data_IF_815315729220
#
_entry.id   IF_815315729220
#
_cell.length_a   1.000
_cell.length_b   1.000
_cell.length_c   1.000
_cell.angle_alpha   90.00
_cell.angle_beta   90.00
_cell.angle_gamma   90.00
#
_symmetry.space_group_name_H-M   'P 1'
#
loop_
_entity.id
_entity.type
_entity.pdbx_description
1 polymer ?
#
# COMPACT_ATOMS: atom_id res chain seq x y z
N UNK A 1 -1.38 1.19 26.47
CA UNK A 1 -1.11 1.51 24.97
C UNK A 1 -0.96 0.68 23.60
N UNK A 2 -1.75 -0.22 23.94
CA UNK A 2 -2.16 -1.16 22.80
C UNK A 2 -3.39 -0.51 22.02
N UNK A 3 -3.92 0.28 22.20
CA UNK A 3 -4.71 0.79 21.89
C UNK A 3 -4.82 1.68 20.55
N UNK A 4 -3.35 2.33 19.71
CA UNK A 4 -2.58 2.79 18.76
C UNK A 4 -2.70 1.87 17.89
N UNK A 5 -2.48 0.05 18.12
CA UNK A 5 -2.34 -0.83 17.34
C UNK A 5 -3.51 -1.14 16.38
N UNK A 6 -5.09 -0.79 16.64
CA UNK A 6 -6.10 -1.20 16.12
C UNK A 6 -6.70 0.10 15.75
N UNK A 7 -6.04 0.80 15.81
CA UNK A 7 -6.72 2.57 15.65
C UNK A 7 -7.69 2.44 13.97
N UNK A 8 -9.11 2.11 14.24
CA UNK A 8 -9.37 2.10 12.94
C UNK A 8 -9.99 2.77 12.01
N UNK A 9 -9.63 4.26 12.37
CA UNK A 9 -9.39 4.97 11.52
C UNK A 9 -8.33 4.68 9.94
N UNK A 10 -8.32 5.85 9.36
CA UNK A 10 -7.65 6.06 8.29
C UNK A 10 -6.16 6.18 8.11
N UNK A 11 -4.91 5.17 7.55
CA UNK A 11 -4.00 5.74 7.87
C UNK A 11 -3.31 5.97 6.57
N UNK A 12 -3.95 6.46 5.72
CA UNK A 12 -3.77 6.84 4.21
C UNK A 12 -4.61 8.10 3.79
N UNK A 13 -3.64 9.24 3.53
CA UNK A 13 -4.75 10.27 3.26
C UNK A 13 -5.50 10.22 1.67
N UNK A 14 -6.57 11.09 1.33
CA UNK A 14 -6.89 10.84 -0.32
C UNK A 14 -6.14 11.39 -0.74
N UNK A 15 -6.16 10.98 -2.04
CA UNK A 15 -5.37 11.93 -3.06
C UNK A 15 -6.67 12.75 -3.61
N UNK A 16 -6.00 14.48 -3.72
CA UNK A 16 -6.73 15.58 -3.92
C UNK A 16 -7.71 15.30 -5.69
N UNK A 17 -6.63 14.60 -6.76
CA UNK A 17 -6.85 13.97 -7.89
C UNK A 17 -6.63 12.19 -8.27
N UNK A 18 -7.11 12.34 -9.42
CA UNK A 18 -7.21 10.57 -9.72
C UNK A 18 -7.78 9.45 -8.63
N UNK A 19 -6.99 8.47 -9.07
CA UNK A 19 -7.59 7.41 -8.42
C UNK A 19 -6.26 6.61 -7.28
N UNK A 20 -6.70 6.08 -6.06
CA UNK A 20 -5.99 5.25 -5.16
C UNK A 20 -5.56 6.29 -3.76
N UNK A 21 -4.82 5.55 -3.12
CA UNK A 21 -4.23 6.08 -1.75
C UNK A 21 -3.00 7.06 -1.84
N UNK A 22 -3.32 8.37 -1.05
CA UNK A 22 -2.18 9.58 -0.65
C UNK A 22 -1.06 9.00 0.19
N UNK A 23 -0.37 9.87 0.32
CA UNK A 23 0.97 9.72 1.76
C UNK A 23 0.13 8.97 2.60
N UNK A 24 0.94 7.90 3.43
CA UNK A 24 0.61 7.68 5.14
C UNK A 24 0.72 9.01 5.77
N UNK A 25 0.20 9.16 6.48
CA UNK A 25 -0.04 9.85 8.12
C UNK A 25 0.02 9.46 9.61
N UNK A 26 -0.50 8.29 9.33
CA UNK A 26 0.08 7.64 10.44
C UNK A 26 1.24 6.24 10.33
N UNK A 27 2.03 6.07 11.52
CA UNK A 27 2.58 5.30 11.30
C UNK A 27 2.65 4.03 10.86
N UNK A 28 1.34 3.28 11.17
CA UNK A 28 0.81 2.22 10.81
C UNK A 28 1.14 2.49 8.79
N UNK A 29 0.69 3.16 8.12
CA UNK A 29 0.83 3.33 6.71
C UNK A 29 2.33 3.38 6.05
N UNK A 30 2.71 4.05 6.87
CA UNK A 30 4.75 4.02 6.44
C UNK A 30 4.96 2.12 6.80
N UNK A 31 4.55 1.82 8.19
CA UNK A 31 4.78 0.60 7.67
C UNK A 31 4.91 -0.64 7.11
N UNK A 32 3.46 -0.49 6.57
CA UNK A 32 3.13 -0.98 5.59
C UNK A 32 3.52 -0.83 4.43
N UNK A 33 3.74 0.64 4.20
CA UNK A 33 4.41 1.33 2.86
C UNK A 33 5.86 0.46 2.73
N UNK A 34 6.44 0.72 3.50
CA UNK A 34 7.67 0.37 3.63
C UNK A 34 7.83 -1.32 3.69
N UNK A 35 7.16 -1.69 4.66
CA UNK A 35 7.63 -3.33 5.01
C UNK A 35 6.97 -4.21 3.27
N UNK A 36 5.72 -3.70 2.47
CA UNK A 36 5.92 -3.65 0.51
C UNK A 36 6.92 -3.74 0.26
N UNK A 37 7.57 -2.56 0.20
CA UNK A 37 8.31 -1.95 -0.93
C UNK A 37 9.80 -2.79 -0.28
N UNK A 38 10.30 -3.10 0.75
CA UNK A 38 11.19 -4.21 1.04
C UNK A 38 11.19 -5.32 0.64
N UNK A 39 9.88 -5.67 0.46
CA UNK A 39 9.57 -7.19 0.15
C UNK A 39 9.48 -7.14 -1.82
N UNK A 40 9.30 -6.01 -2.11
CA UNK A 40 9.22 -6.21 -3.75
C UNK A 40 11.10 -6.04 -4.22
N UNK A 41 11.58 -5.00 -3.22
CA UNK A 41 12.93 -4.84 -3.47
C UNK A 41 13.55 -6.52 -3.44
N UNK A 42 13.66 -7.31 -2.28
CA UNK A 42 14.33 -8.29 -1.66
C UNK A 42 13.60 -9.29 -2.87
N UNK A 43 12.35 -9.60 -3.66
CA UNK A 43 12.19 -10.20 -4.23
C UNK A 43 12.97 -10.23 -5.49
N UNK A 44 12.93 -8.81 -5.99
CA UNK A 44 13.70 -8.52 -7.25
C UNK A 44 15.40 -9.07 -7.44
N UNK A 45 16.04 -8.53 -5.92
CA UNK A 45 16.79 -8.99 -6.10
C UNK A 45 17.33 -10.38 -5.81
N UNK A 46 16.46 -11.17 -5.13
CA UNK A 46 16.78 -12.63 -4.71
C UNK A 46 16.71 -13.51 -5.99
N UNK A 47 15.58 -12.77 -6.67
CA UNK A 47 15.18 -13.90 -7.80
C UNK A 47 15.34 -13.28 -9.27
N UNK A 48 16.74 -12.61 -9.36
CA UNK A 48 16.82 -11.38 -10.43
C UNK A 48 17.50 -12.74 -11.47
N UNK A 49 17.77 -14.17 -11.41
CA UNK A 49 18.30 -14.81 -12.16
C UNK A 49 17.06 -16.16 -12.83
N UNK A 50 15.89 -15.71 -11.70
CA UNK A 50 14.78 -16.51 -11.94
C UNK A 50 13.45 -16.00 -12.63
N UNK A 51 13.47 -14.50 -13.88
CA UNK A 51 12.36 -14.14 -14.02
C UNK A 51 10.98 -14.75 -14.67
N UNK A 52 11.01 -16.23 -15.10
CA UNK A 52 10.06 -16.76 -15.00
C UNK A 52 9.13 -16.97 -13.11
N UNK A 53 9.83 -16.89 -12.48
CA UNK A 53 9.47 -17.07 -10.84
C UNK A 53 9.26 -15.42 -10.40
N UNK A 54 9.83 -14.43 -10.71
CA UNK A 54 10.13 -13.24 -10.38
C UNK A 54 8.88 -12.53 -10.69
N UNK A 55 9.16 -12.59 -11.70
CA UNK A 55 7.70 -11.93 -12.14
C UNK A 55 6.09 -12.24 -11.19
N UNK A 56 5.73 -13.25 -11.58
CA UNK A 56 4.33 -13.44 -11.17
C UNK A 56 4.83 -13.16 -9.47
N UNK A 57 5.52 -13.87 -9.12
CA UNK A 57 6.24 -13.23 -7.35
C UNK A 57 5.34 -12.17 -6.95
N UNK A 58 6.31 -10.57 -8.07
CA UNK A 58 6.11 -9.54 -7.85
C UNK A 58 4.30 -8.66 -8.39
N UNK A 59 3.84 -9.72 -9.07
CA UNK A 59 2.38 -9.33 -9.62
C UNK A 59 1.37 -9.78 -8.12
N UNK A 60 1.82 -10.58 -7.30
CA UNK A 60 1.25 -11.33 -6.40
C UNK A 60 1.59 -10.16 -5.01
N UNK A 61 2.74 -9.86 -5.27
CA UNK A 61 2.62 -9.07 -4.01
C UNK A 61 2.38 -7.52 -3.92
N UNK A 62 2.81 -6.81 -5.15
CA UNK A 62 2.26 -5.72 -5.57
C UNK A 62 0.64 -5.42 -5.61
N UNK A 63 0.00 -6.36 -5.88
CA UNK A 63 -0.94 -6.40 -6.14
C UNK A 63 -2.40 -6.72 -4.60
N UNK A 64 -1.43 -7.65 -4.28
CA UNK A 64 -2.60 -8.78 -2.76
C UNK A 64 -2.79 -7.52 -1.68
N UNK A 65 -1.54 -6.68 -1.52
CA UNK A 65 -2.26 -5.42 -0.19
C UNK A 65 -3.21 -4.66 -1.04
N UNK A 66 -3.59 -4.49 -1.76
CA UNK A 66 -4.04 -3.18 -2.69
C UNK A 66 -5.46 -3.39 -1.63
N UNK A 67 -6.40 -4.14 -1.03
CA UNK A 67 -7.16 -4.21 -0.98
C UNK A 67 -7.27 -3.30 0.59
N UNK A 68 -6.25 -3.63 1.28
CA UNK A 68 -5.81 -3.01 2.64
C UNK A 68 -5.14 -1.39 2.35
N UNK A 69 -4.51 -1.22 1.22
CA UNK A 69 -4.33 0.15 0.82
C UNK A 69 -5.78 0.98 0.87
N UNK A 70 -6.75 0.12 0.01
CA UNK A 70 -8.13 1.51 -0.46
C UNK A 70 -9.04 0.96 1.15
N UNK A 71 -9.02 -0.06 1.63
CA UNK A 71 -9.65 -0.11 3.15
C UNK A 71 -9.37 1.11 4.09
N UNK A 72 -8.02 1.40 4.33
CA UNK A 72 -7.35 2.57 4.68
C UNK A 72 -6.80 3.49 4.34
N UNK A 73 -7.61 3.69 3.36
CA UNK A 73 -7.46 5.24 2.46
C UNK A 73 -9.05 5.88 3.37
N UNK A 74 -8.49 7.53 3.84
CA UNK A 74 -9.25 8.25 3.58
C UNK A 74 -10.41 8.08 2.98
N UNK A 75 -12.14 8.07 3.03
CA UNK A 75 -12.90 8.12 2.36
C UNK A 75 -13.01 6.98 1.27
N UNK A 76 -11.89 5.67 1.24
CA UNK A 76 -12.33 4.49 0.37
C UNK A 76 -11.13 5.10 -0.65
N UNK A 77 -10.47 4.50 -1.80
CA UNK A 77 -10.09 4.39 -3.15
C UNK A 77 -11.56 4.84 -4.21
N UNK A 78 -11.55 6.06 -4.47
CA UNK A 78 -12.67 6.54 -5.68
C UNK A 78 -11.92 7.13 -6.71
N UNK A 79 -12.72 7.32 -7.33
CA UNK A 79 -12.32 8.85 -8.11
C UNK A 79 -12.39 10.35 -8.00
N UNK A 80 -11.13 10.58 -7.72
CA UNK A 80 -11.15 11.93 -7.29
C UNK A 80 -11.11 13.24 -8.57
N UNK A 81 -11.64 14.08 -8.27
CA UNK A 81 -11.48 15.38 -9.90
C UNK A 81 -11.66 16.53 -8.82
N UNK A 82 -10.79 16.88 -7.50
CA UNK A 82 -10.41 17.83 -6.93
C UNK A 82 -11.47 19.03 -6.19
N UNK A 83 -12.98 18.51 -6.80
CA UNK A 83 -13.93 19.34 -6.28
C UNK A 83 -14.43 19.03 -5.12
N UNK A 84 -14.10 17.76 -4.44
CA UNK A 84 -14.43 17.19 -2.78
C UNK A 84 -13.61 17.38 -1.58
#
# INVERSE_FOLDING_TARGET
MLHHFMDKGPWFRAKRFGYGAGLPFKWQGWVLLLSHMAVLLGIALLLADRPLVMVPLILVVAFGPMPIYAARTEGGWKWRNGRD
#
